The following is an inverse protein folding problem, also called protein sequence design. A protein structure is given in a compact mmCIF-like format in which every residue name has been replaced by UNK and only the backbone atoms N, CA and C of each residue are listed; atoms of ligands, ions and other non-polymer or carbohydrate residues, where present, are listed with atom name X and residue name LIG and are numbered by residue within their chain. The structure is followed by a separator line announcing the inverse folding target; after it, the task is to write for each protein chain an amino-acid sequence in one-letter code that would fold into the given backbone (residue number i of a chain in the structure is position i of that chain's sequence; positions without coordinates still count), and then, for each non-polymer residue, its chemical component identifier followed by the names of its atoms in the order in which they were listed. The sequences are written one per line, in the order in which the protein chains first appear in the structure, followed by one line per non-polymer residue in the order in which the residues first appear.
data_IF_369492488206
#
_entry.id   IF_369492488206
#
_cell.length_a   1.000
_cell.length_b   1.000
_cell.length_c   1.000
_cell.angle_alpha   90.00
_cell.angle_beta   90.00
_cell.angle_gamma   90.00
#
_symmetry.space_group_name_H-M   'P 1'
#
loop_
_entity.id
_entity.type
_entity.pdbx_description
1 polymer ?
#
# COMPACT_ATOMS: atom_id res chain seq x y z
N UNK A 1 11.75 0.35 3.05
CA UNK A 1 10.73 0.22 3.99
C UNK A 1 11.51 0.64 5.16
N UNK A 2 10.92 1.35 5.51
CA UNK A 2 10.95 2.59 7.22
C UNK A 2 10.91 1.27 8.19
N UNK A 3 10.82 1.51 9.51
CA UNK A 3 10.63 1.25 10.27
C UNK A 3 8.81 1.42 11.16
N UNK A 4 7.83 2.16 10.11
CA UNK A 4 6.92 2.05 10.20
C UNK A 4 5.86 1.21 9.57
N UNK A 5 6.80 0.80 8.47
CA UNK A 5 5.96 0.03 7.23
C UNK A 5 5.65 -1.16 7.59
N UNK A 6 7.23 -1.92 8.67
CA UNK A 6 7.07 -3.15 9.66
C UNK A 6 6.08 -3.37 10.35
N UNK A 7 5.93 -1.91 11.02
CA UNK A 7 4.93 -1.97 12.72
C UNK A 7 3.59 -2.65 11.57
N UNK A 8 3.48 -1.64 10.94
CA UNK A 8 2.14 -1.73 10.08
C UNK A 8 1.48 -2.83 9.33
N UNK A 9 2.52 -3.23 8.47
CA UNK A 9 2.60 -4.80 8.08
C UNK A 9 2.30 -6.06 9.34
N UNK A 10 2.89 -5.61 10.51
CA UNK A 10 3.14 -6.91 11.27
C UNK A 10 1.57 -7.21 12.18
N UNK A 11 1.20 -5.56 12.43
CA UNK A 11 -0.02 -5.26 13.09
C UNK A 11 -1.40 -5.90 12.25
N UNK A 12 -1.03 -5.58 10.91
CA UNK A 12 -2.08 -6.17 9.89
C UNK A 12 -2.18 -7.68 9.75
N UNK A 13 -0.81 -8.41 9.97
CA UNK A 13 -0.60 -9.83 9.89
C UNK A 13 -1.73 -10.42 11.05
N UNK A 14 -1.72 -9.80 12.02
CA UNK A 14 -2.21 -9.99 13.10
C UNK A 14 -4.37 -10.36 13.11
N UNK A 15 -4.44 -9.24 12.52
CA UNK A 15 -5.71 -9.20 11.92
C UNK A 15 -6.36 -10.55 11.01
N UNK A 16 -5.23 -10.62 9.53
CA UNK A 16 -5.57 -11.57 9.00
C UNK A 16 -5.53 -13.15 9.47
N UNK A 17 -4.38 -13.51 10.66
CA UNK A 17 -4.09 -14.53 10.95
C UNK A 17 -2.88 -15.16 10.28
N UNK A 18 -2.12 -15.99 10.67
CA UNK A 18 -0.99 -16.84 9.79
C UNK A 18 -2.33 -17.86 8.81
N UNK A 19 -2.36 -17.60 8.12
CA UNK A 19 -3.38 -18.36 6.96
C UNK A 19 -3.42 -17.68 5.61
N UNK A 20 -4.31 -18.83 4.82
CA UNK A 20 -4.04 -18.74 3.40
C UNK A 20 -4.52 -17.16 3.34
N UNK A 21 -5.48 -16.14 4.23
CA UNK A 21 -5.89 -14.70 3.82
C UNK A 21 -4.78 -14.00 4.14
N UNK A 22 -3.37 -14.22 4.84
CA UNK A 22 -2.00 -13.11 5.11
C UNK A 22 -1.76 -13.46 3.72
N UNK A 23 -1.23 -14.57 3.31
CA UNK A 23 -0.75 -14.72 2.12
C UNK A 23 -1.55 -13.98 0.45
N UNK A 24 -2.66 -14.02 0.83
CA UNK A 24 -3.83 -13.17 0.20
C UNK A 24 -3.64 -11.81 -0.08
N UNK A 25 -3.40 -11.14 1.61
CA UNK A 25 -2.73 -9.73 1.99
C UNK A 25 -1.82 -9.23 1.44
N UNK A 26 -0.70 -10.30 1.81
CA UNK A 26 0.71 -9.59 1.08
C UNK A 26 1.17 -9.68 -0.43
N UNK A 27 0.32 -10.79 -1.28
CA UNK A 27 -0.36 -10.22 -2.34
C UNK A 27 -0.53 -8.86 -2.81
N UNK A 28 -1.83 -8.83 -2.20
CA UNK A 28 -1.77 -7.10 -2.79
C UNK A 28 -1.27 -5.77 -2.62
N UNK A 29 -0.97 -6.15 -1.65
CA UNK A 29 0.12 -4.94 -0.49
C UNK A 29 1.60 -5.10 -1.64
N UNK A 30 1.63 -6.22 -2.12
CA UNK A 30 2.83 -6.48 -2.90
C UNK A 30 2.79 -5.37 -4.53
N UNK A 31 1.46 -5.78 -5.03
CA UNK A 31 0.96 -5.16 -6.21
C UNK A 31 0.91 -3.90 -6.14
N UNK A 32 0.01 -3.47 -4.70
CA UNK A 32 -0.02 -2.20 -4.76
C UNK A 32 0.60 -1.16 -4.64
N UNK A 33 1.98 -1.71 -3.66
CA UNK A 33 3.26 -1.46 -3.39
C UNK A 33 4.22 -1.09 -5.12
N UNK A 34 4.22 -2.75 -5.80
CA UNK A 34 4.91 -2.38 -6.88
C UNK A 34 4.38 -1.53 -8.04
N UNK A 35 3.18 -1.05 -8.18
CA UNK A 35 2.34 0.10 -9.22
C UNK A 35 2.93 1.35 -8.55
N UNK A 36 2.68 1.53 -7.30
CA UNK A 36 3.20 2.39 -6.66
C UNK A 36 4.90 2.85 -6.99
N UNK A 37 5.38 2.08 -6.90
CA UNK A 37 6.91 2.35 -6.94
C UNK A 37 7.26 2.88 -8.97
N UNK A 38 6.10 1.94 -9.51
CA UNK A 38 6.26 2.17 -10.47
C UNK A 38 5.85 3.74 -11.09
N UNK A 39 4.58 4.02 -10.76
CA UNK A 39 3.82 5.52 -10.34
C UNK A 39 4.92 6.39 -10.45
N UNK A 40 6.02 6.56 -9.28
CA UNK A 40 6.80 7.22 -8.68
C UNK A 40 7.58 7.53 -9.73
N UNK A 41 8.16 6.02 -9.98
CA UNK A 41 9.19 6.35 -10.95
C UNK A 41 9.24 6.93 -12.54
N UNK A 42 7.71 6.35 -12.72
CA UNK A 42 6.99 7.63 -14.11
C UNK A 42 7.17 8.90 -14.21
N UNK A 43 6.91 9.23 -12.61
CA UNK A 43 6.56 10.98 -12.04
C UNK A 43 8.29 11.61 -12.28
N UNK A 44 8.65 10.35 -11.32
CA UNK A 44 10.62 11.58 -11.27
C UNK A 44 11.27 11.33 -12.66
N UNK A 45 10.65 10.20 -13.72
CA UNK A 45 11.02 10.84 -15.13
C UNK A 45 10.80 11.85 -15.92
N UNK A 46 9.44 12.19 -15.29
CA UNK A 46 8.87 13.61 -16.14
C UNK A 46 9.14 14.83 -15.54
N UNK A 47 9.98 14.42 -13.88
CA UNK A 47 10.49 15.85 -13.16
C UNK A 47 10.73 16.77 -14.10
N UNK A 48 11.62 16.67 -14.95
CA UNK A 48 12.42 18.01 -15.44
C UNK A 48 11.10 18.26 -16.59
N UNK A 49 10.01 17.88 -16.75
CA UNK A 49 9.08 18.55 -17.91
C UNK A 49 7.70 18.57 -16.48
N UNK A 50 7.72 18.66 -15.60
CA UNK A 50 6.83 18.98 -14.46
C UNK A 50 7.50 20.17 -13.51
N UNK A 51 8.43 20.15 -13.63
CA UNK A 51 9.37 21.50 -13.11
C UNK A 51 9.06 22.22 -14.05
N UNK A 52 9.40 22.66 -15.55
CA UNK A 52 9.37 23.48 -16.49
C UNK A 52 7.79 23.79 -16.58
N UNK A 53 6.51 22.99 -15.98
CA UNK A 53 5.15 23.45 -16.67
C UNK A 53 4.59 24.45 -15.24
N UNK A 54 5.58 24.34 -14.14
CA UNK A 54 4.83 25.43 -13.07
C UNK A 54 4.18 24.89 -11.73
N UNK A 55 3.99 23.27 -12.20
CA UNK A 55 2.73 22.67 -11.51
C UNK A 55 3.50 22.46 -9.98
N UNK A 56 3.12 22.87 -8.82
CA UNK A 56 3.19 21.91 -7.72
C UNK A 56 3.35 20.73 -7.32
N UNK A 57 4.13 20.45 -7.80
CA UNK A 57 3.89 18.45 -7.11
C UNK A 57 4.58 18.53 -5.67
N UNK A 58 3.78 17.72 -5.11
CA UNK A 58 4.58 16.88 -3.57
C UNK A 58 6.07 16.92 -3.48
N UNK A 59 6.70 17.61 -3.19
CA UNK A 59 7.88 17.38 -3.13
C UNK A 59 8.53 16.03 -2.45
N UNK A 60 7.31 15.06 -1.83
CA UNK A 60 7.41 13.99 -0.86
C UNK A 60 7.56 12.71 -2.61
N UNK A 61 6.98 13.48 -3.63
CA UNK A 61 6.90 12.22 -4.67
C UNK A 61 8.16 12.50 -5.78
N UNK A 62 8.59 13.93 -5.57
CA UNK A 62 9.88 14.51 -6.61
C UNK A 62 11.24 14.14 -5.72
N UNK A 63 11.33 14.64 -4.62
CA UNK A 63 12.32 15.23 -4.00
C UNK A 63 12.74 14.56 -2.68
N UNK A 64 11.80 13.51 -2.10
CA UNK A 64 12.25 12.87 -0.84
C UNK A 64 12.32 11.26 -0.95
N UNK A 65 13.60 11.26 -0.42
CA UNK A 65 13.86 9.81 -0.64
C UNK A 65 13.26 8.65 -0.53
N UNK A 66 12.07 8.85 0.65
CA UNK A 66 10.69 7.96 1.03
C UNK A 66 10.02 7.81 0.35
N UNK A 67 9.76 6.73 -0.38
CA UNK A 67 8.42 5.87 -0.90
C UNK A 67 7.47 6.24 -0.15
N UNK A 68 6.27 6.47 0.04
CA UNK A 68 4.78 6.95 1.04
C UNK A 68 4.60 4.97 0.74
N UNK A 69 5.58 3.91 1.45
CA UNK A 69 4.93 2.56 1.51
C UNK A 69 3.69 2.19 2.22
N UNK A 70 3.13 3.09 3.28
CA UNK A 70 2.17 3.35 4.14
C UNK A 70 0.60 2.97 3.32
N UNK A 71 0.84 3.74 2.55
CA UNK A 71 -0.25 4.25 1.52
C UNK A 71 -0.84 3.01 0.62
N UNK A 72 0.57 2.29 -0.39
CA UNK A 72 0.16 1.14 -0.69
C UNK A 72 -0.15 -0.05 0.64
N UNK A 73 -0.20 -0.24 1.22
CA UNK A 73 -0.13 -0.94 2.32
C UNK A 73 -1.42 -0.72 3.35
N UNK A 74 -2.18 0.39 3.71
CA UNK A 74 -3.26 1.00 3.48
C UNK A 74 -4.66 0.53 2.37
N UNK A 75 -4.02 0.77 0.99
CA UNK A 75 -4.67 -0.05 -0.06
C UNK A 75 -4.73 -1.32 -0.49
N UNK A 76 -3.36 -1.65 0.02
CA UNK A 76 -3.21 -3.49 -0.02
C UNK A 76 -4.40 -4.34 1.23
N UNK A 77 -4.60 -3.48 2.06
CA UNK A 77 -5.25 -4.30 3.68
C UNK A 77 -6.86 -3.84 3.46
N UNK A 78 -7.19 -2.66 2.58
CA UNK A 78 -8.54 -2.32 2.39
C UNK A 78 -9.11 -2.87 1.16
N UNK A 79 -8.12 -3.18 0.53
CA UNK A 79 -8.41 -4.42 -1.20
C UNK A 79 -8.97 -5.72 -0.92
N UNK A 80 -7.81 -6.14 0.38
CA UNK A 80 -7.74 -7.54 1.01
C UNK A 80 -8.88 -8.06 2.03
N UNK A 81 -9.50 -6.68 2.35
CA UNK A 81 -10.44 -6.97 3.89
C UNK A 81 -11.59 -7.63 3.68
N UNK A 82 -12.10 -7.89 2.67
CA UNK A 82 -13.31 -8.66 2.16
C UNK A 82 -12.92 -10.25 2.47
N UNK A 83 -11.83 -10.54 2.62
CA UNK A 83 -11.33 -11.99 2.36
C UNK A 83 -10.98 -12.34 3.63
N UNK A 84 -10.79 -11.30 4.69
CA UNK A 84 -9.85 -11.43 6.19
C UNK A 84 -11.31 -12.06 6.72
N UNK A 85 -11.07 -13.02 7.42
CA UNK A 85 -11.24 -14.40 8.08
C UNK A 85 -12.32 -13.41 9.28
N UNK A 86 -11.98 -11.91 9.18
CA UNK A 86 -13.26 -11.32 10.84
C UNK A 86 -13.82 -11.20 9.78
N UNK A 87 -13.67 -10.73 8.90
CA UNK A 87 -15.09 -9.80 7.78
C UNK A 87 -16.26 -11.55 7.52
N UNK A 88 -15.71 -12.36 6.74
CA UNK A 88 -16.44 -13.93 6.48
C UNK A 88 -17.04 -13.72 8.11
N UNK A 89 -16.60 -13.94 9.14
CA UNK A 89 -16.93 -14.48 10.33
C UNK A 89 -18.40 -13.15 10.74
N UNK A 90 -17.93 -11.71 10.33
CA UNK A 90 -19.32 -10.70 10.81
C UNK A 90 -20.31 -11.32 9.30
N UNK A 91 -19.84 -11.88 8.34
CA UNK A 91 -21.47 -11.81 7.04
C UNK A 91 -21.68 -13.14 7.85
N UNK A 92 -21.12 -14.13 8.39
CA UNK A 92 -21.72 -14.93 8.83
C UNK A 92 -22.60 -14.98 9.60
N UNK A 93 -22.82 -13.96 10.14
CA UNK A 93 -23.69 -13.84 11.69
C UNK A 93 -24.97 -12.98 11.35
N UNK A 94 -24.81 -12.58 9.97
CA UNK A 94 -26.31 -11.43 8.99
C UNK A 94 -26.77 -12.72 8.53
N UNK A 95 -26.54 -13.88 8.12
CA UNK A 95 -27.51 -15.27 7.26
C UNK A 95 -27.94 -15.56 8.31
#
# INVERSE_FOLDING_TARGET
MGGGDAKLLTASAVWFGLNASLVTFLIYVALFGGLLTLFILLLRRQENTILASGIQFPQLLLTAKKIPYGVAIALGGFASYPSSPLMQAAFAQLS
#
